data_IF_298864479838
#
_entry.id   IF_298864479838
#
_cell.length_a   1.000
_cell.length_b   1.000
_cell.length_c   1.000
_cell.angle_alpha   90.00
_cell.angle_beta   90.00
_cell.angle_gamma   90.00
#
_symmetry.space_group_name_H-M   'P 1'
#
loop_
_entity.id
_entity.type
_entity.pdbx_description
1 polymer ?
#
# COMPACT_ATOMS: atom_id res chain seq x y z
N UNK A 1 21.66 -18.16 -2.25
CA UNK A 1 20.84 -18.96 -1.52
C UNK A 1 19.72 -17.92 -0.51
N UNK A 2 18.58 -17.70 -1.07
CA UNK A 2 17.58 -17.29 -0.06
C UNK A 2 16.93 -17.47 0.51
N UNK A 3 17.37 -17.21 1.93
CA UNK A 3 16.19 -17.23 3.09
C UNK A 3 15.30 -17.16 3.04
N UNK A 4 14.25 -18.61 2.81
CA UNK A 4 12.59 -18.83 2.99
C UNK A 4 12.34 -18.33 3.93
N UNK A 5 12.38 -16.71 4.86
CA UNK A 5 11.80 -16.64 5.90
C UNK A 5 10.42 -17.59 6.10
N UNK A 6 10.46 -18.60 6.83
CA UNK A 6 8.83 -18.83 7.25
C UNK A 6 8.31 -18.15 8.25
N UNK A 7 7.39 -17.15 6.96
CA UNK A 7 6.88 -16.35 7.87
C UNK A 7 4.79 -16.72 7.32
N UNK A 8 4.20 -16.96 8.25
CA UNK A 8 2.94 -17.10 7.96
C UNK A 8 1.92 -16.62 6.80
N UNK A 9 2.68 -15.61 6.38
CA UNK A 9 2.21 -14.74 5.45
C UNK A 9 3.13 -14.78 3.94
N UNK A 10 2.64 -14.88 2.94
CA UNK A 10 3.66 -14.58 1.79
C UNK A 10 4.61 -12.60 1.73
N UNK A 11 3.80 -11.91 2.71
CA UNK A 11 4.64 -10.84 2.17
C UNK A 11 6.14 -10.71 2.47
N UNK A 12 6.65 -9.73 1.50
CA UNK A 12 8.57 -9.93 1.63
C UNK A 12 8.54 -8.66 1.78
N UNK A 13 9.85 -8.06 2.04
CA UNK A 13 10.56 -6.94 2.40
C UNK A 13 10.64 -6.32 0.64
N UNK A 14 9.89 -5.03 0.13
CA UNK A 14 9.76 -5.11 -0.97
C UNK A 14 8.53 -5.11 -1.97
N UNK A 15 7.73 -5.37 -1.32
CA UNK A 15 6.28 -5.65 -1.92
C UNK A 15 6.04 -4.67 -1.64
N UNK A 16 4.74 -3.80 -2.30
CA UNK A 16 3.87 -2.81 -2.64
C UNK A 16 2.77 -2.98 -2.16
N UNK A 17 2.03 -2.32 -1.41
CA UNK A 17 0.49 -2.33 -1.05
C UNK A 17 0.10 -0.98 -1.30
N UNK A 18 -1.36 -0.88 -1.88
CA UNK A 18 -2.23 0.41 -1.71
C UNK A 18 -3.09 0.49 -0.97
N UNK A 19 -3.92 1.42 -0.28
CA UNK A 19 -5.32 1.65 -0.21
C UNK A 19 -5.67 2.72 -1.26
N UNK A 20 -6.95 2.30 -1.34
CA UNK A 20 -8.12 2.87 -2.23
C UNK A 20 -9.21 3.29 -1.27
N UNK A 21 -9.43 4.81 -0.65
CA UNK A 21 -10.17 5.22 -0.16
C UNK A 21 -10.90 6.20 -0.73
N UNK A 22 -12.28 6.71 -0.37
CA UNK A 22 -12.99 8.14 -0.36
C UNK A 22 -14.37 7.72 -0.78
N UNK A 23 -15.26 9.03 -0.95
CA UNK A 23 -16.70 9.01 -0.64
C UNK A 23 -16.99 9.18 -1.81
N UNK A 24 -16.84 10.52 -2.33
CA UNK A 24 -17.42 10.68 -3.58
C UNK A 24 -15.86 11.21 -4.67
N UNK A 25 -14.28 10.38 -3.79
CA UNK A 25 -13.48 10.71 -4.63
C UNK A 25 -12.74 9.51 -4.19
N UNK A 26 -11.34 8.73 -4.96
CA UNK A 26 -11.21 8.11 -5.39
C UNK A 26 -9.24 7.88 -4.62
N UNK A 27 -8.65 8.34 -3.55
CA UNK A 27 -7.48 8.24 -3.09
C UNK A 27 -6.93 7.34 -2.99
N UNK A 28 -5.74 7.34 -3.66
CA UNK A 28 -4.62 6.18 -3.40
C UNK A 28 -3.46 6.61 -2.81
N UNK A 29 -3.08 6.01 -2.10
CA UNK A 29 -1.69 5.87 -1.53
C UNK A 29 -0.90 4.70 -1.50
N UNK A 30 -0.30 4.26 -2.02
CA UNK A 30 0.87 3.59 -2.21
C UNK A 30 1.73 3.30 -0.93
N UNK A 31 1.91 1.84 -0.26
CA UNK A 31 2.96 1.43 0.87
C UNK A 31 4.05 0.08 0.41
N UNK A 32 5.36 1.01 0.77
CA UNK A 32 6.33 -0.18 0.88
C UNK A 32 6.52 -1.33 1.72
N UNK A 33 6.63 -2.69 1.60
CA UNK A 33 7.18 -3.14 2.76
C UNK A 33 8.81 -2.94 3.23
N UNK A 34 8.64 -2.02 4.12
CA UNK A 34 10.18 -2.51 5.02
C UNK A 34 10.48 -3.17 5.73
N UNK A 35 9.74 -4.02 6.60
CA UNK A 35 10.40 -5.67 7.51
C UNK A 35 9.15 -6.09 7.55
N UNK A 36 8.97 -7.34 7.89
CA UNK A 36 8.18 -8.62 8.03
C UNK A 36 8.39 -9.53 9.50
N UNK A 37 7.70 -9.82 9.91
CA UNK A 37 7.84 -11.08 11.18
C UNK A 37 6.97 -11.99 10.41
N UNK A 38 6.39 -13.13 11.49
CA UNK A 38 5.74 -13.95 11.12
C UNK A 38 4.45 -13.74 10.82
N UNK A 39 3.71 -12.62 11.46
CA UNK A 39 2.47 -12.36 11.55
C UNK A 39 2.29 -11.00 11.34
N UNK A 40 3.01 -10.20 10.97
CA UNK A 40 2.81 -8.36 11.20
C UNK A 40 4.37 -7.53 10.20
N UNK A 41 3.83 -7.00 9.16
CA UNK A 41 4.19 -6.06 8.35
C UNK A 41 4.95 -4.84 8.97
N UNK A 42 5.54 -4.33 8.26
CA UNK A 42 5.80 -2.29 8.67
C UNK A 42 5.70 -2.02 6.84
N UNK A 43 4.86 -1.20 6.99
CA UNK A 43 4.36 -0.26 5.75
C UNK A 43 5.09 1.06 5.62
N UNK A 44 5.30 1.70 4.93
CA UNK A 44 6.00 3.07 4.60
C UNK A 44 5.66 3.25 3.44
N UNK A 45 4.75 4.50 3.17
CA UNK A 45 4.04 5.37 2.13
C UNK A 45 5.71 5.69 1.29
N UNK A 46 4.98 5.34 -0.16
CA UNK A 46 6.30 5.60 -1.30
C UNK A 46 5.41 6.53 -2.28
N UNK A 47 6.27 7.24 -3.06
CA UNK A 47 5.79 8.50 -4.24
C UNK A 47 4.49 7.63 -4.92
N UNK A 48 4.28 8.13 -6.00
CA UNK A 48 3.44 7.64 -7.05
C UNK A 48 3.51 8.65 -8.07
N UNK A 49 3.24 7.83 -9.30
CA UNK A 49 3.60 8.81 -10.50
C UNK A 49 2.16 8.44 -11.14
N UNK A 50 1.67 9.42 -11.81
CA UNK A 50 0.69 9.48 -12.81
C UNK A 50 1.28 8.74 -14.30
N UNK A 51 0.07 7.60 -14.71
CA UNK A 51 0.93 7.39 -15.72
C UNK A 51 0.01 8.02 -16.66
N UNK A 52 -1.34 7.71 -16.58
CA UNK A 52 -2.42 8.22 -17.69
C UNK A 52 -3.17 9.23 -16.76
N UNK A 53 -3.61 10.71 -17.65
CA UNK A 53 -4.49 11.23 -17.25
C UNK A 53 -5.61 10.90 -17.88
N UNK A 54 -6.92 10.52 -17.43
CA UNK A 54 -8.09 9.88 -18.76
C UNK A 54 -9.09 11.12 -18.49
N UNK A 55 -9.08 11.75 -17.36
CA UNK A 55 -9.80 13.65 -17.55
C UNK A 55 -8.78 14.77 -16.77
N UNK A 56 -9.04 15.94 -17.08
CA UNK A 56 -8.74 16.86 -15.85
C UNK A 56 -8.73 16.21 -14.57
N UNK A 57 -9.66 15.41 -14.18
CA UNK A 57 -9.92 14.79 -12.24
C UNK A 57 -9.41 13.61 -12.03
N UNK A 58 -9.50 12.39 -13.33
CA UNK A 58 -9.26 11.34 -13.00
C UNK A 58 -8.09 10.64 -13.97
N UNK A 59 -7.53 9.78 -13.47
CA UNK A 59 -6.34 9.49 -14.34
C UNK A 59 -5.55 7.82 -13.47
N UNK A 60 -4.52 7.34 -13.93
CA UNK A 60 -4.07 5.84 -13.33
C UNK A 60 -2.44 6.21 -12.95
N UNK A 61 -2.07 5.75 -11.66
CA UNK A 61 -1.30 6.02 -10.63
C UNK A 61 -0.38 4.48 -10.37
N UNK A 62 0.61 4.77 -10.71
CA UNK A 62 2.08 3.80 -10.38
C UNK A 62 2.62 4.12 -9.20
N UNK A 63 2.75 2.91 -8.31
CA UNK A 63 4.20 3.58 -7.12
C UNK A 63 5.30 3.52 -7.68
N UNK A 64 6.19 4.51 -7.11
CA UNK A 64 7.34 4.77 -7.32
C UNK A 64 8.29 3.94 -6.11
N UNK A 65 8.62 2.53 -6.05
CA UNK A 65 9.33 1.58 -5.28
C UNK A 65 10.68 2.53 -4.94
N UNK A 66 10.83 2.38 -3.53
CA UNK A 66 12.09 3.28 -2.61
C UNK A 66 11.87 4.39 -2.82
N UNK A 67 11.26 5.36 -2.97
CA UNK A 67 11.11 6.74 -2.79
C UNK A 67 9.93 7.04 -2.01
N UNK A 68 10.38 6.65 -0.79
CA UNK A 68 9.60 7.42 0.22
C UNK A 68 9.14 8.56 0.84
N UNK A 69 7.62 8.98 1.22
CA UNK A 69 7.00 10.12 1.43
C UNK A 69 6.75 9.80 3.17
N UNK A 70 6.15 10.89 2.92
CA UNK A 70 5.31 10.68 4.56
C UNK A 70 3.32 10.90 3.93
N UNK A 71 2.85 10.22 4.85
CA UNK A 71 1.64 10.34 4.86
C UNK A 71 0.94 11.04 5.49
N UNK A 72 0.19 11.91 5.51
CA UNK A 72 -0.06 12.81 7.34
C UNK A 72 -1.50 11.79 8.19
N UNK A 73 -1.87 11.04 7.30
CA UNK A 73 -3.15 10.39 8.58
C UNK A 73 -2.43 9.12 8.88
N UNK A 74 -1.40 8.70 8.63
CA UNK A 74 -0.51 8.08 9.19
C UNK A 74 -0.08 7.74 10.83
N UNK A 75 0.34 9.27 10.83
CA UNK A 75 -0.07 9.88 12.29
C UNK A 75 1.73 9.01 13.10
N UNK A 76 2.31 8.69 12.68
CA UNK A 76 3.53 8.02 13.13
C UNK A 76 4.75 8.49 12.53
N UNK A 77 6.19 8.48 13.48
CA UNK A 77 7.27 8.88 12.46
C UNK A 77 7.44 8.36 11.56
N UNK A 78 7.78 9.14 10.03
CA UNK A 78 8.28 8.29 9.00
C UNK A 78 6.88 8.16 8.02
N UNK A 79 5.63 8.37 8.72
CA UNK A 79 4.79 7.69 8.32
C UNK A 79 4.12 6.36 8.17
N UNK A 80 5.49 5.18 8.78
CA UNK A 80 5.53 3.96 9.43
C UNK A 80 4.43 3.46 10.09
N UNK A 81 3.77 2.54 9.06
CA UNK A 81 2.71 2.07 10.34
C UNK A 81 2.82 0.36 10.01
N UNK A 82 2.44 -0.25 11.17
CA UNK A 82 2.41 -1.63 11.43
C UNK A 82 1.31 -2.39 11.27
N UNK A 83 1.02 -3.36 10.04
CA UNK A 83 0.25 -4.17 10.51
C UNK A 83 0.00 -6.18 10.30
N UNK A 84 -0.96 -6.67 10.83
CA UNK A 84 -0.89 -7.57 11.71
C UNK A 84 -1.88 -8.49 9.91
N UNK A 85 -0.79 -9.33 9.91
CA UNK A 85 -1.39 -10.02 8.75
C UNK A 85 -1.79 -11.52 9.71
N UNK A 86 -3.25 -11.94 8.87
CA UNK A 86 -4.04 -13.40 9.19
C UNK A 86 -3.21 -14.02 8.31
N UNK A 87 -2.86 -15.52 8.74
CA UNK A 87 -2.40 -16.87 8.37
C UNK A 87 -2.99 -17.45 7.29
N UNK A 88 -4.02 -16.61 6.95
CA UNK A 88 -5.09 -17.15 5.83
C UNK A 88 -5.00 -16.99 4.56
N UNK A 89 -4.01 -17.64 3.87
CA UNK A 89 -4.07 -17.31 2.01
C UNK A 89 -3.01 -16.14 1.44
N UNK A 90 -2.84 -16.79 0.20
CA UNK A 90 -1.73 -15.86 -0.56
C UNK A 90 -2.25 -14.36 -1.34
N UNK A 91 -1.18 -13.22 -0.19
CA UNK A 91 -2.02 -11.56 -1.16
C UNK A 91 -2.94 -11.60 -0.73
N UNK A 92 -3.78 -12.18 0.57
CA UNK A 92 -5.29 -11.37 1.05
C UNK A 92 -4.68 -9.76 1.29
N UNK A 93 -5.64 -8.50 0.77
CA UNK A 93 -5.52 -7.46 1.55
C UNK A 93 -5.63 -7.09 3.26
N UNK A 94 -4.70 -6.39 3.40
CA UNK A 94 -4.29 -7.09 4.84
C UNK A 94 -5.58 -5.40 5.56
N UNK A 95 -6.79 -6.20 6.04
CA UNK A 95 -7.40 -5.50 6.50
C UNK A 95 -7.18 -4.62 7.88
N UNK A 96 -7.43 -3.21 8.29
CA UNK A 96 -7.38 -2.71 9.21
C UNK A 96 -8.87 -2.19 9.85
N UNK A 97 -8.54 -1.49 11.12
CA UNK A 97 -9.75 -1.03 12.00
C UNK A 97 -10.38 -0.04 10.88
N UNK A 98 -10.57 0.37 10.02
CA UNK A 98 -11.12 1.33 9.47
C UNK A 98 -11.12 0.98 8.07
N UNK A 99 -12.49 1.50 7.15
CA UNK A 99 -12.61 0.93 5.85
C UNK A 99 -11.66 1.98 5.49
N UNK A 100 -10.68 2.95 4.99
CA UNK A 100 -9.86 3.59 4.81
C UNK A 100 -8.36 2.94 4.84
N UNK A 101 -8.14 1.83 5.65
CA UNK A 101 -7.03 1.19 6.27
C UNK A 101 -6.68 -0.17 5.61
N UNK A 102 -7.38 -0.36 4.75
CA UNK A 102 -7.54 -1.75 3.92
C UNK A 102 -6.46 -1.58 2.79
N UNK A 103 -5.82 -2.53 3.37
CA UNK A 103 -4.10 -2.84 2.14
C UNK A 103 -4.30 -3.59 0.82
N UNK A 104 -4.60 -3.31 -0.36
CA UNK A 104 -4.19 -4.60 -1.51
C UNK A 104 -2.99 -4.69 -1.45
N UNK A 105 -2.61 -5.78 -2.25
CA UNK A 105 -1.15 -6.42 -3.01
C UNK A 105 -1.23 -5.06 -4.29
N UNK A 106 -0.36 -4.68 -4.42
CA UNK A 106 -0.58 -4.78 -5.37
C UNK A 106 0.20 -5.38 -6.80
N UNK A 107 -0.31 -5.66 -7.48
CA UNK A 107 -0.69 -6.53 -8.79
C UNK A 107 0.49 -6.10 -9.90
N UNK A 108 0.90 -4.68 -10.10
CA UNK A 108 1.45 -4.40 -11.17
C UNK A 108 0.26 -3.72 -11.93
N UNK A 109 -0.31 -3.32 -12.16
CA UNK A 109 -1.62 -2.58 -12.81
C UNK A 109 -1.43 -1.53 -12.18
N UNK A 110 -1.53 -0.39 -13.34
CA UNK A 110 -2.03 0.95 -12.65
C UNK A 110 -3.58 0.69 -11.65
N UNK A 111 -3.63 2.21 -10.68
CA UNK A 111 -4.47 1.61 -9.88
C UNK A 111 -4.68 3.66 -10.51
N UNK A 112 -6.56 3.05 -10.67
CA UNK A 112 -7.30 4.48 -11.13
C UNK A 112 -7.64 5.24 -9.42
N UNK A 113 -7.23 6.56 -10.11
CA UNK A 113 -7.40 7.84 -8.54
C UNK A 113 -8.31 8.86 -9.89
N UNK A 114 -9.01 9.59 -8.53
CA UNK A 114 -10.23 10.49 -8.85
C UNK A 114 -9.95 11.73 -7.66
N UNK A 115 -9.88 12.92 -8.41
CA UNK A 115 -9.83 13.98 -7.20
C UNK A 115 -10.89 15.30 -8.12
N UNK A 116 -11.10 16.22 -7.30
CA UNK A 116 -12.43 17.12 -7.17
C UNK A 116 -11.29 18.43 -7.19
N UNK A 117 -11.47 19.30 -7.37
CA UNK A 117 -11.06 20.46 -7.38
C UNK A 117 -11.53 21.12 -6.60
#
# INVERSE_FOLDING_TARGET
>A
MATETNNAHKYLVGDILYTSWGYEQTNVAFWQVIKTTDKTVWLRPIAKKTVEVQTSMSGTVEPVPNIFTDYALANTKDSIIRRRVKAYDDRQPIFGSNSWDTFYPYGGEPVYESSYY
#
